data_IF_229829780188
#
_entry.id   IF_229829780188
#
_cell.length_a   1.000
_cell.length_b   1.000
_cell.length_c   1.000
_cell.angle_alpha   90.00
_cell.angle_beta   90.00
_cell.angle_gamma   90.00
#
_symmetry.space_group_name_H-M   'P 1'
#
loop_
_entity.id
_entity.type
_entity.pdbx_description
1 polymer ?
#
# COMPACT_ATOMS: atom_id res chain seq x y z
N UNK A 1 -12.36 -43.46 24.75
CA UNK A 1 -12.96 -43.97 23.86
C UNK A 1 -14.08 -42.80 22.95
N UNK A 2 -13.96 -42.15 22.10
CA UNK A 2 -14.99 -40.99 21.94
C UNK A 2 -16.11 -40.65 21.67
N UNK A 3 -16.78 -40.25 22.19
CA UNK A 3 -18.43 -40.30 21.86
C UNK A 3 -18.70 -39.97 20.64
N UNK A 4 -20.04 -40.37 20.37
CA UNK A 4 -20.47 -39.94 19.05
C UNK A 4 -20.91 -38.33 18.88
N UNK A 5 -21.36 -37.67 20.42
CA UNK A 5 -21.84 -36.20 20.41
C UNK A 5 -20.31 -35.36 20.46
N UNK A 6 -19.60 -35.52 21.38
CA UNK A 6 -17.81 -35.06 20.86
C UNK A 6 -17.70 -35.25 19.26
N UNK A 7 -17.26 -36.28 18.64
CA UNK A 7 -17.32 -35.95 17.27
C UNK A 7 -17.97 -35.29 16.46
N UNK A 8 -19.52 -35.25 16.59
CA UNK A 8 -20.16 -34.05 16.07
C UNK A 8 -20.30 -33.00 16.56
N UNK A 9 -19.46 -32.66 17.83
CA UNK A 9 -19.03 -30.87 18.26
C UNK A 9 -18.11 -30.25 17.71
N UNK A 10 -17.08 -31.31 17.50
CA UNK A 10 -15.69 -31.27 17.01
C UNK A 10 -16.02 -31.27 15.30
N UNK A 11 -16.62 -32.08 14.64
CA UNK A 11 -16.83 -31.42 13.23
C UNK A 11 -17.45 -30.01 12.88
N UNK A 12 -18.82 -29.95 13.87
CA UNK A 12 -19.25 -28.71 13.56
C UNK A 12 -18.28 -27.43 14.15
N UNK A 13 -17.60 -27.75 15.00
CA UNK A 13 -16.77 -26.23 15.15
C UNK A 13 -15.71 -26.49 14.43
N UNK A 14 -15.19 -27.28 13.67
CA UNK A 14 -14.57 -27.40 12.55
C UNK A 14 -15.21 -26.85 11.24
N UNK A 15 -16.08 -27.71 11.18
CA UNK A 15 -16.82 -26.49 9.91
C UNK A 15 -17.19 -25.60 10.32
N UNK A 16 -17.61 -24.71 11.35
CA UNK A 16 -17.69 -23.03 11.67
C UNK A 16 -16.80 -22.81 11.16
N UNK A 17 -15.80 -22.84 11.88
CA UNK A 17 -14.18 -22.53 11.70
C UNK A 17 -13.65 -22.41 10.28
N UNK A 18 -14.01 -22.99 9.34
CA UNK A 18 -13.90 -23.57 7.74
C UNK A 18 -14.71 -22.49 7.11
N UNK A 19 -15.75 -22.07 7.42
CA UNK A 19 -16.78 -20.81 6.95
C UNK A 19 -16.19 -19.65 6.78
N UNK A 20 -15.28 -19.65 8.34
CA UNK A 20 -14.89 -17.92 8.69
C UNK A 20 -13.83 -17.61 7.92
N UNK A 21 -13.31 -18.69 6.76
CA UNK A 21 -12.24 -18.20 5.61
C UNK A 21 -13.14 -18.03 4.29
N UNK A 22 -14.22 -17.57 4.25
CA UNK A 22 -15.06 -17.11 3.05
C UNK A 22 -14.61 -15.49 3.36
N UNK A 23 -13.96 -14.84 3.98
CA UNK A 23 -13.62 -13.37 3.81
C UNK A 23 -13.37 -13.02 2.37
N UNK A 24 -14.10 -12.25 1.73
CA UNK A 24 -13.91 -11.91 0.54
C UNK A 24 -12.69 -10.36 0.87
N UNK A 25 -11.50 -11.15 0.70
CA UNK A 25 -10.70 -9.29 0.73
C UNK A 25 -11.16 -8.14 -0.32
N UNK A 26 -12.13 -7.28 0.40
CA UNK A 26 -12.63 -6.16 -0.02
C UNK A 26 -11.18 -4.91 -0.40
N UNK A 27 -10.88 -4.31 -0.99
CA UNK A 27 -10.09 -3.26 -1.38
C UNK A 27 -10.85 -2.26 -1.18
N UNK A 28 -9.81 -1.34 0.04
CA UNK A 28 -9.95 -0.13 0.55
C UNK A 28 -9.22 1.00 -0.25
N UNK A 29 -10.15 1.97 -1.16
CA UNK A 29 -9.46 2.55 -1.77
C UNK A 29 -8.72 4.12 -0.93
N UNK A 30 -7.33 4.08 -0.95
CA UNK A 30 -6.99 4.78 0.20
C UNK A 30 -6.57 6.41 -0.47
N UNK A 31 -6.36 6.54 -1.17
CA UNK A 31 -5.59 7.18 -2.20
C UNK A 31 -6.38 7.32 -4.08
N UNK A 32 -7.08 8.24 -4.86
CA UNK A 32 -7.47 8.45 -5.93
C UNK A 32 -7.52 9.63 -6.67
N UNK A 33 -6.08 9.40 -7.37
CA UNK A 33 -5.98 10.95 -7.87
C UNK A 33 -6.73 11.01 -9.41
N UNK A 34 -7.30 9.96 -10.00
CA UNK A 34 -8.34 10.39 -11.01
C UNK A 34 -9.36 11.03 -10.70
N UNK A 35 -9.66 11.04 -9.38
CA UNK A 35 -11.19 11.52 -8.88
C UNK A 35 -10.66 13.20 -8.43
N UNK A 36 -9.29 13.49 -8.54
CA UNK A 36 -9.22 14.75 -8.33
C UNK A 36 -9.61 16.44 -9.47
N UNK A 37 -10.38 16.64 -8.36
CA UNK A 37 -11.52 18.18 -8.79
C UNK A 37 -10.58 18.73 -10.19
N UNK A 38 -11.30 19.90 -11.15
CA UNK A 38 -10.61 20.32 -12.28
C UNK A 38 -9.65 21.54 -11.43
N UNK A 39 -10.72 21.94 -10.10
CA UNK A 39 -9.97 23.41 -9.39
C UNK A 39 -8.58 22.96 -8.54
N UNK A 40 -8.52 21.77 -8.37
CA UNK A 40 -7.78 20.99 -7.22
C UNK A 40 -6.43 20.36 -8.21
N UNK A 41 -6.72 20.97 -9.66
CA UNK A 41 -5.33 20.29 -10.32
C UNK A 41 -4.04 21.17 -10.33
N UNK A 42 -3.20 20.44 -9.96
CA UNK A 42 -2.09 21.45 -10.18
C UNK A 42 -0.99 20.39 -9.54
N UNK A 43 0.24 21.91 -9.55
CA UNK A 43 1.72 20.97 -9.31
C UNK A 43 1.71 21.11 -7.54
N UNK A 44 2.80 19.84 -7.03
CA UNK A 44 2.25 19.81 -5.78
C UNK A 44 3.76 19.78 -5.16
N UNK A 45 4.26 20.20 -4.01
CA UNK A 45 5.87 19.31 -3.75
C UNK A 45 6.54 18.26 -3.75
N UNK A 46 7.65 18.30 -4.45
CA UNK A 46 8.24 16.95 -4.81
C UNK A 46 8.21 16.07 -3.49
N UNK A 47 8.08 16.33 -2.04
CA UNK A 47 7.91 16.32 -1.36
C UNK A 47 6.49 16.14 -0.14
N UNK A 48 5.19 15.59 -0.34
CA UNK A 48 3.76 15.64 -0.41
C UNK A 48 3.60 14.40 0.75
N UNK A 49 2.94 15.03 1.71
CA UNK A 49 2.11 14.48 2.40
C UNK A 49 0.49 14.31 2.64
N UNK A 50 -0.03 13.24 2.30
CA UNK A 50 -1.53 13.00 2.44
C UNK A 50 -1.80 12.65 3.81
N UNK A 51 -2.99 13.39 4.49
CA UNK A 51 -2.92 13.42 6.02
C UNK A 51 -4.59 12.44 6.14
N UNK A 52 -4.69 11.87 7.23
CA UNK A 52 -6.28 11.19 7.63
C UNK A 52 -6.34 10.16 6.87
N UNK A 53 -5.72 8.92 5.68
CA UNK A 53 -6.04 8.42 5.06
C UNK A 53 -7.37 7.64 5.29
N UNK A 54 -8.33 7.54 4.45
CA UNK A 54 -9.27 6.53 4.36
C UNK A 54 -10.49 6.96 5.86
N UNK A 55 -10.20 7.97 6.32
CA UNK A 55 -10.89 8.62 7.47
C UNK A 55 -10.50 8.78 9.08
N UNK A 56 -9.07 7.87 8.66
CA UNK A 56 -8.39 7.07 9.97
C UNK A 56 -7.40 8.13 10.36
N UNK A 57 -7.60 9.12 11.96
CA UNK A 57 -6.74 10.21 12.07
C UNK A 57 -5.56 9.77 12.29
N UNK A 58 -4.51 10.68 11.80
CA UNK A 58 -2.62 10.30 12.30
C UNK A 58 -2.68 9.47 11.53
N UNK A 59 -3.64 8.28 10.28
CA UNK A 59 -2.95 7.60 9.28
C UNK A 59 -2.46 8.49 7.88
N UNK A 60 -1.47 8.37 7.51
CA UNK A 60 -0.36 9.55 6.50
C UNK A 60 0.39 8.87 5.94
N UNK A 61 0.35 9.30 4.31
CA UNK A 61 1.31 8.61 4.11
C UNK A 61 2.24 10.03 3.40
N UNK A 62 3.67 9.59 2.85
CA UNK A 62 4.20 10.74 2.46
C UNK A 62 4.62 10.40 0.91
N UNK A 63 4.60 11.07 0.14
CA UNK A 63 5.53 11.04 -1.59
C UNK A 63 6.67 11.76 -1.80
N UNK A 64 7.53 11.11 -2.60
CA UNK A 64 8.61 11.23 -3.10
C UNK A 64 8.93 11.25 -3.88
N UNK A 65 9.27 12.06 -4.89
CA UNK A 65 9.85 12.11 -6.37
C UNK A 65 11.72 11.80 -6.32
N UNK A 66 11.48 10.62 -7.30
CA UNK A 66 12.87 10.42 -6.88
C UNK A 66 14.18 11.46 -7.87
N UNK A 67 13.74 12.57 -8.36
CA UNK A 67 13.90 13.40 -9.60
C UNK A 67 14.63 14.56 -8.32
N UNK A 68 13.70 14.92 -7.72
CA UNK A 68 13.61 16.10 -6.65
C UNK A 68 12.60 17.04 -7.33
N UNK A 69 11.88 16.66 -8.61
CA UNK A 69 10.63 18.07 -9.46
C UNK A 69 9.52 18.00 -8.54
N UNK A 70 8.71 18.45 -8.65
CA UNK A 70 7.19 18.18 -8.32
C UNK A 70 6.54 17.49 -8.70
N UNK A 71 5.56 16.96 -7.90
CA UNK A 71 4.11 16.32 -8.56
C UNK A 71 3.05 16.65 -9.29
N UNK A 72 2.95 16.32 -10.32
CA UNK A 72 1.26 16.78 -11.08
C UNK A 72 0.24 16.06 -10.71
N UNK A 73 -0.73 16.81 -10.00
CA UNK A 73 -1.80 16.45 -9.83
C UNK A 73 -3.21 16.63 -11.40
N UNK A 74 -2.99 15.69 -11.84
CA UNK A 74 -3.96 15.97 -13.34
C UNK A 74 -5.90 15.61 -13.10
N UNK A 75 -6.68 16.55 -13.31
CA UNK A 75 -8.02 15.87 -13.01
C UNK A 75 -8.61 14.93 -14.12
N UNK A 76 -8.69 13.70 -13.72
CA UNK A 76 -9.38 12.79 -14.87
C UNK A 76 -8.10 11.57 -14.90
N UNK A 77 -6.82 12.19 -14.53
CA UNK A 77 -5.34 10.77 -15.32
C UNK A 77 -5.18 10.62 -13.99
N UNK A 78 -4.16 10.95 -13.29
CA UNK A 78 -3.73 10.93 -11.93
C UNK A 78 -2.89 11.72 -11.50
N UNK A 79 -2.08 11.25 -10.64
CA UNK A 79 -0.48 11.70 -10.09
C UNK A 79 0.79 11.38 -11.25
N UNK A 80 1.17 12.46 -11.49
CA UNK A 80 2.56 12.68 -12.35
C UNK A 80 3.60 13.16 -12.09
N UNK A 81 4.87 13.37 -12.17
CA UNK A 81 6.06 14.28 -12.31
C UNK A 81 6.29 15.31 -13.10
N UNK A 82 6.48 16.58 -12.51
CA UNK A 82 6.51 17.75 -14.05
C UNK A 82 8.10 18.13 -13.54
N UNK A 83 8.59 17.65 -14.17
CA UNK A 83 10.23 18.33 -14.70
C UNK A 83 10.22 19.64 -14.60
N UNK A 84 11.13 20.96 -14.06
CA UNK A 84 11.35 22.30 -14.19
C UNK A 84 10.25 23.59 -14.47
N UNK A 85 9.27 23.80 -13.33
CA UNK A 85 8.29 24.86 -13.23
C UNK A 85 7.42 25.24 -14.26
N UNK A 86 7.16 24.41 -15.19
CA UNK A 86 6.82 24.49 -16.29
C UNK A 86 5.30 23.19 -16.07
N UNK A 87 5.18 22.89 -15.49
CA UNK A 87 3.92 21.95 -14.95
C UNK A 87 2.87 22.52 -15.15
N UNK A 88 2.33 21.87 -17.07
CA UNK A 88 1.13 22.95 -17.48
C UNK A 88 0.54 21.33 -18.09
N UNK A 89 -0.26 20.63 -17.66
CA UNK A 89 -1.00 20.09 -18.19
C UNK A 89 -0.90 18.99 -19.43
N UNK A 90 0.39 18.01 -19.74
CA UNK A 90 0.97 17.97 -21.11
C UNK A 90 1.44 16.74 -20.93
N UNK A 91 1.70 15.88 -21.95
CA UNK A 91 2.38 15.07 -21.44
C UNK A 91 3.90 14.60 -20.79
N UNK A 92 4.38 15.82 -20.84
CA UNK A 92 5.45 15.93 -20.28
C UNK A 92 5.25 15.90 -18.76
N UNK A 93 4.09 16.07 -18.20
CA UNK A 93 4.26 15.72 -16.50
C UNK A 93 3.54 14.31 -16.30
N UNK A 94 3.50 13.28 -16.72
CA UNK A 94 3.76 12.14 -17.05
C UNK A 94 4.71 11.80 -16.24
N UNK A 95 4.66 10.24 -15.71
CA UNK A 95 6.10 9.71 -14.40
C UNK A 95 6.69 9.04 -15.87
N UNK A 96 7.59 9.37 -16.62
CA UNK A 96 8.66 9.49 -17.55
C UNK A 96 9.48 7.74 -17.36
N UNK A 97 10.31 7.46 -18.22
CA UNK A 97 11.64 6.75 -17.85
C UNK A 97 12.30 7.05 -17.21
N UNK A 98 13.10 6.91 -15.94
CA UNK A 98 13.79 6.82 -15.16
C UNK A 98 13.08 7.62 -13.95
N UNK A 99 12.28 8.29 -14.19
CA UNK A 99 11.41 8.83 -12.99
C UNK A 99 10.45 8.10 -11.86
N UNK A 100 10.48 8.61 -10.81
CA UNK A 100 9.92 7.73 -9.55
C UNK A 100 9.96 8.22 -8.65
N UNK A 101 8.32 7.08 -7.83
CA UNK A 101 7.69 7.82 -5.96
C UNK A 101 8.21 7.02 -5.66
N UNK A 102 8.95 7.80 -4.32
CA UNK A 102 8.96 6.92 -3.20
C UNK A 102 8.02 7.40 -2.14
N UNK A 103 7.46 6.05 -1.20
CA UNK A 103 6.08 6.79 -0.14
C UNK A 103 6.25 5.96 0.88
N UNK A 104 5.95 6.67 2.27
CA UNK A 104 6.31 6.22 3.63
C UNK A 104 5.07 6.66 4.76
N UNK A 105 4.84 4.98 4.69
CA UNK A 105 3.32 5.44 5.87
C UNK A 105 3.61 5.71 7.33
N UNK A 106 3.07 6.44 7.82
CA UNK A 106 2.82 6.63 9.23
C UNK A 106 1.55 6.32 9.75
N UNK A 107 1.39 6.07 10.83
CA UNK A 107 0.47 6.04 12.17
C UNK A 107 0.78 7.17 13.52
N UNK A 108 0.14 8.12 13.50
CA UNK A 108 0.41 8.95 15.11
C UNK A 108 1.59 9.49 14.63
N UNK A 109 2.50 9.61 13.63
CA UNK A 109 3.83 9.80 13.80
C UNK A 109 5.19 9.11 13.49
N UNK A 110 4.42 7.66 13.86
CA UNK A 110 5.09 6.86 13.91
C UNK A 110 5.58 5.61 12.33
N UNK A 111 6.20 5.29 11.71
CA UNK A 111 6.51 4.43 10.48
C UNK A 111 5.94 3.31 11.06
N UNK A 112 5.05 3.23 9.73
CA UNK A 112 4.40 1.85 9.88
C UNK A 112 4.50 1.43 8.92
N UNK A 113 4.54 -0.34 9.04
CA UNK A 113 4.94 -1.14 7.42
C UNK A 113 3.26 -1.95 7.19
N UNK A 114 3.34 -1.45 5.74
CA UNK A 114 2.12 -2.18 5.32
C UNK A 114 1.96 -3.04 4.21
N UNK A 115 1.72 -3.89 4.53
CA UNK A 115 1.62 -5.21 3.38
C UNK A 115 0.53 -5.54 2.15
N UNK A 116 0.50 -5.59 1.25
CA UNK A 116 -0.60 -6.16 0.11
C UNK A 116 -1.31 -4.88 -0.23
N UNK A 117 -0.49 -3.83 -0.07
CA UNK A 117 -1.39 -3.01 -0.90
C UNK A 117 -1.10 -2.95 -2.28
N UNK A 118 -1.91 -2.19 -3.04
CA UNK A 118 -2.10 -2.28 -4.96
C UNK A 118 -1.79 -0.66 -5.27
N UNK A 119 -1.61 -0.53 -6.34
CA UNK A 119 -1.32 0.62 -7.26
C UNK A 119 -1.68 0.24 -8.46
N UNK A 120 -2.92 1.29 -9.20
CA UNK A 120 -3.60 1.34 -10.59
C UNK A 120 -2.83 2.86 -10.95
N UNK A 121 -2.35 2.12 -11.97
CA UNK A 121 -2.00 3.06 -12.95
C UNK A 121 -2.80 3.35 -14.16
N UNK A 122 -2.88 4.75 -14.97
CA UNK A 122 -3.33 5.31 -15.64
C UNK A 122 -2.57 5.77 -16.67
N UNK A 123 -3.43 6.37 -17.82
CA UNK A 123 -2.83 6.64 -19.11
C UNK A 123 -2.37 8.37 -19.15
N UNK A 124 -2.20 8.89 -20.47
CA UNK A 124 -2.68 10.34 -20.57
C UNK A 124 -3.82 10.35 -21.17
N UNK A 125 -4.51 11.77 -20.99
CA UNK A 125 -5.36 12.28 -20.54
C UNK A 125 -6.36 11.19 -22.07
N UNK A 126 -7.54 10.60 -22.21
CA UNK A 126 -7.59 10.15 -23.37
C UNK A 126 -6.75 9.48 -24.48
N UNK A 127 -6.18 9.03 -24.04
CA UNK A 127 -4.51 8.06 -24.73
C UNK A 127 -4.62 6.71 -24.20
N UNK A 128 -4.85 6.42 -22.97
CA UNK A 128 -4.89 5.30 -22.30
C UNK A 128 -3.28 5.13 -22.33
N UNK A 129 -3.05 4.07 -21.03
CA UNK A 129 -1.90 3.22 -20.78
C UNK A 129 -1.18 2.64 -21.89
N UNK A 130 -0.14 3.52 -22.46
CA UNK A 130 0.99 3.17 -23.07
C UNK A 130 1.50 2.00 -22.47
N UNK A 131 2.26 0.54 -23.33
CA UNK A 131 2.99 0.01 -22.67
C UNK A 131 4.11 0.01 -22.07
N UNK A 132 3.99 0.22 -20.71
CA UNK A 132 5.24 0.63 -20.15
C UNK A 132 5.84 -0.25 -18.83
N UNK A 133 6.56 -0.18 -18.43
CA UNK A 133 7.80 -0.77 -17.42
C UNK A 133 8.09 -0.38 -16.05
N UNK A 134 7.53 -0.52 -15.00
CA UNK A 134 7.73 -0.52 -13.80
C UNK A 134 8.86 -1.25 -13.08
N UNK A 135 10.16 -0.50 -12.72
CA UNK A 135 10.81 -1.79 -11.60
C UNK A 135 10.55 -0.99 -10.38
N UNK A 136 10.09 -1.57 -9.04
CA UNK A 136 9.44 -1.80 -8.16
C UNK A 136 10.88 -2.52 -7.06
N UNK A 137 10.92 -1.61 -5.91
CA UNK A 137 11.90 -1.89 -5.05
C UNK A 137 12.50 -3.45 -4.84
N UNK A 138 11.28 -4.23 -4.52
CA UNK A 138 11.51 -5.91 -4.56
C UNK A 138 12.18 -6.58 -6.03
N UNK A 139 12.86 -5.92 -7.03
CA UNK A 139 13.54 -6.09 -7.82
C UNK A 139 12.64 -6.73 -9.21
N UNK A 140 11.64 -7.06 -8.68
CA UNK A 140 10.20 -7.30 -9.61
C UNK A 140 9.91 -5.96 -10.96
N UNK A 141 10.29 -5.95 -12.50
CA UNK A 141 10.36 -5.33 -12.96
C UNK A 141 8.77 -5.79 -14.00
N UNK A 142 7.75 -4.95 -13.89
CA UNK A 142 6.52 -5.32 -13.87
C UNK A 142 5.75 -4.51 -15.33
N UNK A 143 5.38 -5.51 -16.33
CA UNK A 143 5.04 -4.85 -16.87
C UNK A 143 3.36 -4.08 -16.86
N UNK A 144 2.99 -2.75 -17.54
CA UNK A 144 2.02 -2.14 -16.95
C UNK A 144 1.26 -1.61 -18.32
N UNK A 145 -0.06 -2.10 -18.25
CA UNK A 145 -0.75 -1.78 -19.29
C UNK A 145 -2.24 -1.70 -19.46
N UNK A 146 -3.33 -1.42 -20.53
CA UNK A 146 -4.59 -1.24 -20.54
C UNK A 146 -5.20 -2.79 -20.00
N UNK A 147 -4.73 -3.32 -20.07
CA UNK A 147 -5.04 -5.00 -20.27
C UNK A 147 -4.71 -5.47 -18.56
N UNK A 148 -3.32 -4.71 -17.63
CA UNK A 148 -3.18 -5.32 -16.57
C UNK A 148 -2.42 -3.78 -15.89
N UNK A 149 -2.92 -3.05 -15.87
CA UNK A 149 -3.24 -1.48 -14.89
C UNK A 149 -2.61 -1.53 -13.55
N UNK A 150 -2.25 -2.80 -13.07
CA UNK A 150 -2.23 -3.08 -11.33
C UNK A 150 -0.94 -3.39 -10.98
N UNK A 151 -0.32 -3.20 -9.99
CA UNK A 151 0.72 -3.70 -9.50
C UNK A 151 0.31 -3.74 -7.71
N UNK A 152 1.31 -4.58 -7.24
CA UNK A 152 0.70 -5.10 -6.06
C UNK A 152 2.17 -5.11 -5.31
N UNK A 153 2.18 -4.56 -3.97
CA UNK A 153 3.76 -4.85 -3.31
C UNK A 153 3.00 -5.79 -2.22
N UNK A 154 3.83 -6.78 -2.11
CA UNK A 154 3.63 -8.06 -1.33
C UNK A 154 4.49 -8.03 -0.01
N UNK A 155 5.60 -7.49 -0.33
CA UNK A 155 6.91 -7.52 0.72
C UNK A 155 6.56 -6.69 1.40
N UNK A 156 6.81 -6.56 2.72
CA UNK A 156 6.28 -5.54 4.06
C UNK A 156 7.64 -4.74 4.00
N UNK A 157 7.56 -3.73 3.63
CA UNK A 157 8.15 -2.34 4.32
C UNK A 157 7.68 -0.87 4.83
N UNK A 158 8.74 -0.18 5.28
CA UNK A 158 8.16 0.90 5.71
C UNK A 158 8.14 1.81 4.88
N UNK A 159 8.97 1.87 3.36
CA UNK A 159 9.38 2.81 2.49
C UNK A 159 9.10 2.04 1.15
N UNK A 160 8.48 2.09 0.29
CA UNK A 160 8.20 1.47 -1.07
C UNK A 160 8.58 2.47 -2.05
N UNK A 161 9.28 2.20 -2.88
CA UNK A 161 9.13 2.51 -4.34
C UNK A 161 9.33 2.14 -5.80
N UNK A 162 8.85 2.47 -6.73
CA UNK A 162 9.08 2.00 -7.93
C UNK A 162 9.82 3.23 -8.96
N UNK A 163 10.07 2.75 -10.20
CA UNK A 163 10.93 4.00 -10.92
C UNK A 163 10.05 3.31 -12.60
N UNK A 164 10.00 4.07 -13.48
CA UNK A 164 9.72 3.61 -14.72
C UNK A 164 10.91 3.52 -15.46
N UNK A 165 10.96 2.09 -15.85
CA UNK A 165 12.09 2.08 -16.63
C UNK A 165 11.79 1.84 -18.42
N UNK A 166 10.73 2.12 -18.76
CA UNK A 166 10.17 2.18 -20.35
C UNK A 166 8.95 2.51 -20.45
N UNK A 167 8.60 3.74 -21.33
CA UNK A 167 7.25 4.17 -21.58
C UNK A 167 6.67 5.20 -20.32
N UNK A 168 5.73 5.53 -20.34
CA UNK A 168 4.98 6.51 -19.29
C UNK A 168 3.54 6.28 -18.70
N UNK A 169 3.37 7.18 -17.84
CA UNK A 169 1.84 6.36 -17.03
C UNK A 169 1.79 7.92 -16.09
N UNK A 170 0.54 7.66 -15.56
CA UNK A 170 0.45 8.03 -13.86
C UNK A 170 -0.06 7.17 -13.84
N UNK A 171 0.85 7.53 -11.70
CA UNK A 171 -0.12 6.55 -10.69
C UNK A 171 -1.33 6.88 -10.49
N UNK A 172 -2.80 6.29 -10.67
CA UNK A 172 -4.03 6.61 -10.55
C UNK A 172 -4.74 6.55 -9.19
N UNK A 173 -4.47 5.66 -8.60
CA UNK A 173 -4.93 5.28 -7.15
C UNK A 173 -4.03 4.33 -6.47
N UNK A 174 -4.04 4.27 -4.90
CA UNK A 174 -3.80 3.39 -3.76
C UNK A 174 -4.47 2.44 -3.28
N UNK A 175 -4.85 1.24 -3.12
CA UNK A 175 -5.40 0.57 -2.55
C UNK A 175 -4.86 -0.31 -1.14
N UNK A 176 -5.47 -0.44 -0.38
CA UNK A 176 -5.34 -1.62 0.43
C UNK A 176 -6.26 -2.44 0.85
N UNK A 177 -5.63 -3.97 1.20
CA UNK A 177 -6.95 -4.95 1.96
C UNK A 177 -7.12 -4.25 2.70
N UNK A 178 -8.89 -4.72 3.25
CA UNK A 178 -9.46 -3.95 4.26
C UNK A 178 -9.29 -4.81 5.59
N UNK A 179 -8.38 -5.93 5.40
CA UNK A 179 -8.44 -7.02 6.62
C UNK A 179 -6.78 -6.11 6.69
N UNK A 180 -6.26 -5.70 6.34
CA UNK A 180 -4.78 -4.80 6.62
C UNK A 180 -5.29 -3.24 7.29
N UNK A 181 -5.98 -2.73 7.20
CA UNK A 181 -7.26 -1.37 7.51
C UNK A 181 -7.77 -1.20 8.77
N UNK A 182 -7.37 0.15 9.53
CA UNK A 182 -6.20 0.49 9.50
C UNK A 182 -5.06 -0.27 9.74
N UNK A 183 -3.88 0.21 9.07
CA UNK A 183 -2.69 -0.85 9.48
C UNK A 183 -1.93 -0.77 10.98
N UNK A 184 -2.04 -1.32 11.55
CA UNK A 184 -1.85 -1.86 13.07
C UNK A 184 -0.40 -1.46 13.20
N UNK A 185 -0.30 -0.26 13.78
CA UNK A 185 1.56 0.03 14.27
C UNK A 185 1.59 -1.73 14.71
N UNK A 186 3.12 -1.73 14.68
CA UNK A 186 3.68 -2.98 14.87
C UNK A 186 3.91 -2.98 16.87
N UNK A 187 2.71 -3.13 17.71
CA UNK A 187 3.39 -3.05 19.41
C UNK A 187 3.38 -4.79 19.36
N UNK A 188 4.81 -5.09 19.83
CA UNK A 188 4.75 -6.23 20.50
C UNK A 188 4.97 -6.22 21.71
N UNK A 189 3.50 -6.33 22.98
CA UNK A 189 3.55 -6.90 24.05
C UNK A 189 2.98 -8.12 23.78
N UNK A 190 2.74 -8.93 23.04
CA UNK A 190 2.04 -10.04 22.62
C UNK A 190 3.68 -11.26 22.86
N UNK A 191 4.37 -10.87 22.20
CA UNK A 191 6.32 -11.38 22.21
C UNK A 191 6.98 -11.03 23.35
N UNK A 192 6.62 -9.70 24.01
CA UNK A 192 7.22 -9.60 25.45
C UNK A 192 6.65 -10.26 26.58
N UNK A 193 5.48 -10.13 26.50
CA UNK A 193 4.74 -11.43 27.76
C UNK A 193 4.99 -12.82 27.47
N UNK A 194 4.79 -13.20 26.22
CA UNK A 194 5.29 -14.95 25.88
C UNK A 194 6.44 -15.24 26.69
N UNK A 195 7.51 -14.15 26.47
CA UNK A 195 8.78 -14.26 26.37
C UNK A 195 9.32 -14.39 27.94
N UNK A 196 8.50 -13.43 28.45
CA UNK A 196 8.43 -13.00 30.08
C UNK A 196 7.86 -14.05 30.56
N UNK A 197 6.61 -14.47 30.46
CA UNK A 197 5.73 -16.44 31.23
C UNK A 197 6.68 -17.39 30.78
N UNK A 198 7.38 -17.27 29.77
CA UNK A 198 8.53 -18.31 29.04
C UNK A 198 9.58 -18.31 30.52
N UNK A 199 10.10 -17.07 30.96
CA UNK A 199 11.17 -16.85 31.67
C UNK A 199 10.80 -17.23 32.97
N UNK A 200 9.43 -16.76 33.62
CA UNK A 200 8.50 -17.25 34.29
C UNK A 200 8.62 -18.61 34.97
N UNK A 201 8.47 -19.22 33.71
CA UNK A 201 8.40 -20.98 34.13
C UNK A 201 9.61 -21.62 34.34
N UNK A 202 10.72 -20.90 33.37
CA UNK A 202 12.29 -21.03 33.47
C UNK A 202 12.60 -21.28 34.80
N UNK A 203 12.37 -20.01 35.90
CA UNK A 203 12.80 -19.65 37.10
C UNK A 203 11.93 -20.51 38.06
N UNK A 204 11.55 -20.74 37.68
CA UNK A 204 10.51 -21.68 38.50
C UNK A 204 10.43 -23.00 38.65
N UNK A 205 11.14 -23.91 37.30
CA UNK A 205 11.73 -25.25 37.09
C UNK A 205 13.01 -24.98 37.64
N UNK A 206 13.59 -23.63 37.85
CA UNK A 206 14.77 -24.26 38.67
C UNK A 206 15.26 -24.01 40.43
N UNK A 207 13.75 -23.51 41.10
CA UNK A 207 13.93 -24.09 42.39
C UNK A 207 13.13 -25.25 42.55
N UNK A 208 12.72 -26.12 41.58
CA UNK A 208 11.85 -27.55 42.39
C UNK A 208 13.29 -28.59 42.01
N UNK A 209 14.60 -28.17 41.73
CA UNK A 209 15.42 -29.32 42.23
C UNK A 209 16.04 -28.43 43.39
#
# INVERSE_FOLDING_TARGET
MITLKTLLKVSGITLLLSLSSAANAELIKLLDFTETKPKDEGAVPGVFTFTDLGGVEGFNVTFTTNTGDDHWLDAGSGLGICPLDDCNRNSEDNINEGEGISFSFTLDGTPIVVADFTMLFAGHDGEGIIDSMISADDVTTNMISEAMPLTTYTVASDTYAFVVTSGELYLGSIWIDSESFPPKEVPEPANVLLLLTGLAGLLASRKRK
#
